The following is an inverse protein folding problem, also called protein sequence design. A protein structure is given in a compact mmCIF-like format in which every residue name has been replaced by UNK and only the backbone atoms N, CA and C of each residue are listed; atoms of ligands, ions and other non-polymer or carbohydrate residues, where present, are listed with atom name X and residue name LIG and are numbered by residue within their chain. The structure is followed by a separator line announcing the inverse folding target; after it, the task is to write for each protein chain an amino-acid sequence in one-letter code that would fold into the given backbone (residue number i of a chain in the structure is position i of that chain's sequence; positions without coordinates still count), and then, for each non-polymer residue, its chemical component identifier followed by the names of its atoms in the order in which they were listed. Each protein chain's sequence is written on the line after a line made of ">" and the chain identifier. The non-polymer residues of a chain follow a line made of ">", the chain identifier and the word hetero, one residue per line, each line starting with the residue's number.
data_IF_923467840851
#
_entry.id   IF_923467840851
#
_cell.length_a   1.000
_cell.length_b   1.000
_cell.length_c   1.000
_cell.angle_alpha   90.00
_cell.angle_beta   90.00
_cell.angle_gamma   90.00
#
_symmetry.space_group_name_H-M   'P 1'
#
loop_
_entity.id
_entity.type
_entity.pdbx_description
1 polymer ?
#
# COMPACT_ATOMS: atom_id res chain seq x y z
N UNK A 1 15.58 -11.18 -0.91
CA UNK A 1 16.50 -10.63 -0.60
C UNK A 1 16.65 -9.29 -0.33
N UNK A 2 15.98 -8.93 1.24
CA UNK A 2 16.23 -7.47 1.55
C UNK A 2 16.99 -6.74 1.58
N UNK A 3 17.26 -5.85 1.13
CA UNK A 3 18.65 -4.86 0.72
C UNK A 3 18.68 -4.50 2.10
N UNK A 4 19.63 -5.05 2.83
CA UNK A 4 20.58 -4.82 3.59
C UNK A 4 21.56 -3.95 3.26
N UNK A 5 21.41 -2.94 2.45
CA UNK A 5 22.12 -1.68 1.80
C UNK A 5 23.02 -1.21 3.39
N UNK A 6 24.18 -1.54 3.78
CA UNK A 6 25.24 -0.40 4.67
C UNK A 6 26.62 -0.36 4.23
N UNK A 7 27.10 0.78 4.12
CA UNK A 7 28.13 1.79 3.80
C UNK A 7 29.22 1.80 4.90
N UNK A 8 29.04 1.96 6.24
CA UNK A 8 29.70 1.64 7.26
C UNK A 8 29.13 0.49 7.79
N UNK A 9 28.23 0.19 8.51
CA UNK A 9 27.53 -0.48 9.56
C UNK A 9 27.96 -0.17 10.64
N UNK A 10 27.42 1.52 10.88
CA UNK A 10 27.55 2.13 12.22
C UNK A 10 26.45 2.62 12.32
N UNK A 11 26.16 3.21 13.72
CA UNK A 11 24.96 3.26 14.28
C UNK A 11 23.92 4.05 13.87
N UNK A 12 24.64 5.28 12.71
CA UNK A 12 23.90 6.40 12.68
C UNK A 12 23.21 5.39 11.23
N UNK A 13 23.39 4.43 10.63
CA UNK A 13 22.67 3.68 9.15
C UNK A 13 22.04 2.71 9.92
N UNK A 14 22.25 2.36 11.30
CA UNK A 14 21.09 1.16 11.56
C UNK A 14 19.60 1.81 12.74
N UNK A 15 20.48 3.19 12.92
CA UNK A 15 19.05 4.47 13.06
C UNK A 15 18.35 4.78 11.69
N UNK A 16 18.92 4.85 10.48
CA UNK A 16 18.26 5.32 9.66
C UNK A 16 17.10 4.25 8.89
N UNK A 17 17.99 2.66 9.41
CA UNK A 17 17.15 1.79 8.66
C UNK A 17 15.84 1.20 9.32
N UNK A 18 16.32 1.29 10.87
CA UNK A 18 14.89 1.46 11.82
C UNK A 18 13.45 2.04 11.61
N UNK A 19 14.41 3.65 11.22
CA UNK A 19 13.17 5.09 11.17
C UNK A 19 12.63 4.47 9.72
N UNK A 20 13.61 3.88 8.86
CA UNK A 20 12.50 4.16 7.52
C UNK A 20 11.44 3.16 7.79
N UNK A 21 11.44 2.04 8.47
CA UNK A 21 10.35 1.01 8.80
C UNK A 21 9.35 1.66 10.02
N UNK A 22 9.76 2.19 10.67
CA UNK A 22 8.69 2.23 12.11
C UNK A 22 8.20 4.00 11.53
N UNK A 23 8.42 4.40 10.23
CA UNK A 23 7.62 5.59 9.44
C UNK A 23 6.32 5.18 8.67
N UNK A 24 7.17 3.97 8.17
CA UNK A 24 6.65 3.16 7.11
C UNK A 24 4.98 2.49 7.84
N UNK A 25 5.40 2.17 9.16
CA UNK A 25 4.17 1.20 10.00
C UNK A 25 4.05 0.23 9.53
N UNK A 26 4.49 -1.03 8.68
CA UNK A 26 4.08 -1.86 8.04
C UNK A 26 4.31 -3.17 8.88
N UNK A 27 5.42 -2.93 9.52
CA UNK A 27 6.06 -4.38 10.51
C UNK A 27 6.06 -4.47 11.76
N UNK A 28 6.11 -5.55 12.50
CA UNK A 28 5.54 -5.54 13.71
C UNK A 28 6.98 -5.46 14.26
N UNK A 29 7.27 -5.34 15.74
CA UNK A 29 8.72 -5.48 16.74
C UNK A 29 9.31 -6.29 16.16
N UNK A 30 8.63 -7.80 16.23
CA UNK A 30 9.36 -9.23 16.28
C UNK A 30 9.96 -9.32 14.87
N UNK A 31 9.21 -8.13 13.64
CA UNK A 31 10.03 -8.35 12.35
C UNK A 31 11.18 -7.76 12.00
N UNK A 32 11.15 -6.18 12.92
CA UNK A 32 12.26 -5.27 12.88
C UNK A 32 13.21 -6.10 13.58
N UNK A 33 13.03 -6.86 15.03
CA UNK A 33 14.01 -7.24 16.00
C UNK A 33 14.70 -8.31 15.26
N UNK A 34 14.47 -9.15 14.32
CA UNK A 34 14.66 -10.42 13.26
C UNK A 34 16.00 -8.81 12.55
N UNK A 35 15.10 -8.43 11.66
CA UNK A 35 15.95 -7.77 11.13
C UNK A 35 17.32 -6.88 11.24
N UNK A 36 17.27 -6.69 12.27
CA UNK A 36 18.42 -5.52 13.25
C UNK A 36 19.20 -7.12 13.59
N UNK A 37 18.56 -7.98 14.14
CA UNK A 37 19.89 -9.00 14.38
C UNK A 37 20.73 -9.47 12.65
N UNK A 38 19.86 -9.35 12.08
CA UNK A 38 20.14 -10.11 10.04
C UNK A 38 21.51 -8.56 10.13
N UNK A 39 20.98 -7.82 10.30
CA UNK A 39 21.77 -6.27 9.91
C UNK A 39 22.97 -6.17 10.81
N UNK A 40 23.26 -6.53 11.88
CA UNK A 40 24.17 -6.38 12.83
C UNK A 40 25.08 -8.06 13.04
N UNK A 41 24.65 -8.84 12.62
CA UNK A 41 25.57 -10.05 12.16
C UNK A 41 26.06 -9.81 11.09
N UNK A 42 25.76 -9.12 10.27
CA UNK A 42 26.15 -9.26 8.64
C UNK A 42 27.08 -7.88 8.77
N UNK A 43 26.84 -6.61 9.55
CA UNK A 43 27.97 -6.06 9.56
C UNK A 43 28.74 -5.89 10.33
N UNK A 44 28.57 -6.75 11.32
CA UNK A 44 30.28 -7.30 12.50
C UNK A 44 30.60 -6.16 13.50
N UNK A 45 30.11 -4.82 12.92
CA UNK A 45 30.21 -3.83 13.85
C UNK A 45 29.43 -3.30 15.50
N UNK A 46 28.19 -3.65 15.09
CA UNK A 46 27.98 -2.87 16.69
C UNK A 46 27.48 -4.00 17.69
N UNK A 47 27.30 -3.67 18.69
CA UNK A 47 26.99 -4.87 19.44
C UNK A 47 25.30 -5.49 19.06
N UNK A 48 25.16 -6.70 18.92
CA UNK A 48 23.78 -7.04 19.20
C UNK A 48 22.60 -6.34 19.98
N UNK A 49 23.13 -6.56 21.73
CA UNK A 49 22.87 -5.70 22.69
C UNK A 49 22.20 -4.82 22.52
N UNK A 50 23.10 -3.75 21.87
CA UNK A 50 22.68 -2.62 22.10
C UNK A 50 22.10 -1.86 20.89
N UNK A 51 21.89 -2.56 19.57
CA UNK A 51 20.69 -2.98 18.60
C UNK A 51 19.55 -3.22 18.97
N UNK A 52 19.50 -4.13 19.46
CA UNK A 52 18.22 -4.13 20.29
C UNK A 52 17.58 -3.34 21.39
N UNK A 53 17.97 -2.43 22.12
CA UNK A 53 18.57 -1.66 23.32
C UNK A 53 17.58 -0.48 22.49
N UNK A 54 18.55 -0.23 20.87
CA UNK A 54 18.57 0.78 20.35
C UNK A 54 16.92 0.58 19.58
N UNK A 55 16.20 -0.19 18.92
CA UNK A 55 15.04 -0.88 18.49
C UNK A 55 14.10 -0.95 19.57
N UNK A 56 14.62 -1.00 20.70
CA UNK A 56 13.13 -1.10 21.66
C UNK A 56 13.05 0.88 21.94
N UNK A 57 14.23 1.21 22.04
CA UNK A 57 14.23 2.87 22.42
C UNK A 57 13.25 3.19 21.58
N UNK A 58 13.82 3.69 20.03
CA UNK A 58 12.98 3.78 18.74
C UNK A 58 11.16 3.32 18.64
N UNK A 59 11.17 2.23 18.73
CA UNK A 59 9.71 2.06 18.80
C UNK A 59 8.70 2.60 19.74
N UNK A 60 9.18 2.65 20.92
CA UNK A 60 8.68 3.32 22.31
C UNK A 60 8.32 4.30 21.80
N UNK A 61 9.23 5.43 21.69
CA UNK A 61 9.34 6.55 21.15
C UNK A 61 8.21 6.93 19.54
N UNK A 62 7.95 6.07 19.03
CA UNK A 62 7.18 5.92 18.35
C UNK A 62 6.15 5.82 18.90
N UNK A 63 5.75 4.98 19.62
CA UNK A 63 4.49 4.59 19.83
C UNK A 63 4.06 5.93 21.07
N UNK A 64 5.06 6.30 21.66
CA UNK A 64 4.39 7.78 22.31
C UNK A 64 3.96 8.84 21.40
N UNK A 65 4.55 9.10 20.19
CA UNK A 65 4.25 10.28 19.62
C UNK A 65 2.86 9.42 18.86
N UNK A 66 3.14 8.28 18.64
CA UNK A 66 1.02 8.00 17.79
C UNK A 66 0.01 8.13 19.17
N UNK A 67 0.48 8.36 20.31
CA UNK A 67 -0.55 8.49 21.39
C UNK A 67 -1.29 9.98 21.62
N UNK A 68 -0.29 11.14 20.32
CA UNK A 68 -0.94 12.44 20.01
C UNK A 68 -1.67 12.45 18.78
N UNK A 69 -1.34 11.57 18.09
CA UNK A 69 -2.51 11.96 16.71
C UNK A 69 -3.78 11.69 17.22
N UNK A 70 -4.59 12.66 16.27
CA UNK A 70 -5.84 12.84 16.44
C UNK A 70 -6.68 11.84 15.28
N UNK A 71 -5.85 11.66 13.99
CA UNK A 71 -6.69 10.81 13.12
C UNK A 71 -4.85 9.96 12.63
N UNK A 72 -5.09 9.38 11.42
CA UNK A 72 -4.64 8.63 10.74
C UNK A 72 -4.01 9.39 9.66
N UNK A 73 -4.09 10.45 9.32
CA UNK A 73 -4.05 11.23 8.03
C UNK A 73 -3.94 10.65 6.61
N UNK A 74 -2.66 10.80 5.68
CA UNK A 74 -2.88 10.31 4.47
C UNK A 74 -3.04 8.82 4.63
N UNK A 75 -2.53 8.25 5.47
CA UNK A 75 -2.95 6.82 6.06
C UNK A 75 -4.46 6.17 5.68
N UNK A 76 -5.09 7.01 6.94
CA UNK A 76 -6.41 6.74 6.23
C UNK A 76 -7.14 6.94 5.23
N UNK A 77 -6.76 8.09 4.55
CA UNK A 77 -7.41 8.61 3.41
C UNK A 77 -6.59 7.59 2.29
N UNK A 78 -5.85 6.85 2.23
CA UNK A 78 -5.12 6.11 1.27
C UNK A 78 -6.13 4.67 1.22
N UNK A 79 -6.58 3.98 2.63
CA UNK A 79 -7.37 2.91 2.99
C UNK A 79 -8.50 3.17 2.85
N UNK A 80 -9.26 4.21 2.95
CA UNK A 80 -10.57 4.76 2.07
C UNK A 80 -10.50 4.97 0.64
N UNK A 81 -9.33 5.12 0.06
CA UNK A 81 -8.95 4.78 -1.62
C UNK A 81 -9.12 3.25 -2.06
N UNK A 82 -8.35 2.82 -1.31
CA UNK A 82 -8.10 1.06 -1.10
C UNK A 82 -9.68 0.27 -1.12
N UNK A 83 -10.27 1.11 -0.27
CA UNK A 83 -11.76 0.37 -0.22
C UNK A 83 -12.37 0.45 -1.21
N UNK A 84 -12.49 1.69 -1.99
CA UNK A 84 -13.32 2.03 -2.89
C UNK A 84 -13.03 1.48 -4.32
N UNK A 85 -11.94 1.23 -4.35
CA UNK A 85 -10.79 0.21 -5.85
C UNK A 85 -11.24 -1.10 -5.63
N UNK A 86 -11.54 -1.79 -4.14
CA UNK A 86 -11.79 -3.27 -3.66
C UNK A 86 -13.52 -3.23 -4.16
N UNK A 87 -14.44 -2.40 -3.74
CA UNK A 87 -15.77 -2.11 -4.62
C UNK A 87 -15.88 -2.46 -5.64
N UNK A 88 -15.07 -1.45 -6.58
CA UNK A 88 -15.04 -1.16 -7.77
C UNK A 88 -14.58 -2.53 -8.39
N UNK A 89 -14.48 -3.78 -7.92
CA UNK A 89 -12.89 -4.75 -8.36
C UNK A 89 -11.95 -4.88 -9.04
N UNK A 90 -11.03 -3.71 -7.99
CA UNK A 90 -10.03 -3.16 -8.54
C UNK A 90 -9.38 -3.82 -7.48
N UNK A 91 -8.85 -4.71 -6.99
CA UNK A 91 -7.78 -6.01 -6.11
C UNK A 91 -6.62 -4.62 -5.58
N UNK A 92 -7.34 -3.77 -4.47
CA UNK A 92 -6.10 -3.07 -4.03
C UNK A 92 -5.12 -3.91 -2.49
N UNK A 93 -3.78 -3.22 -2.75
CA UNK A 93 -3.45 -3.97 -1.66
C UNK A 93 -2.01 -2.66 -1.35
N UNK A 94 -1.95 -2.42 0.28
CA UNK A 94 -0.69 -1.70 0.73
C UNK A 94 0.58 -2.81 0.88
N UNK A 95 1.55 -1.90 0.77
CA UNK A 95 3.27 -2.38 0.80
C UNK A 95 3.04 -4.30 0.86
N UNK A 96 2.66 -4.40 -0.26
CA UNK A 96 2.53 -6.45 -0.80
C UNK A 96 3.77 -6.24 -1.44
N UNK A 97 3.96 -7.27 -1.05
CA UNK A 97 5.67 -8.32 -1.78
C UNK A 97 6.92 -7.02 -1.65
N UNK A 98 8.30 -7.39 -1.75
CA UNK A 98 9.26 -6.46 -1.29
C UNK A 98 9.43 -5.95 -2.57
N UNK A 99 9.37 -6.02 -3.86
CA UNK A 99 9.03 -5.18 -5.01
C UNK A 99 8.31 -5.18 -6.17
N UNK A 100 8.45 -4.34 -7.29
CA UNK A 100 7.33 -4.18 -8.03
C UNK A 100 7.33 -5.66 -9.10
N UNK A 101 8.51 -6.51 -9.03
CA UNK A 101 8.17 -8.07 -9.95
C UNK A 101 7.25 -9.12 -9.05
N UNK A 102 7.79 -9.07 -7.68
CA UNK A 102 7.23 -10.07 -6.95
C UNK A 102 5.79 -10.19 -6.78
N UNK A 103 5.58 -8.35 -6.29
CA UNK A 103 4.31 -7.79 -6.62
C UNK A 103 3.10 -8.05 -7.62
N UNK A 104 3.78 -7.74 -8.87
CA UNK A 104 3.45 -8.61 -10.49
C UNK A 104 2.82 -10.19 -10.16
N UNK A 105 4.03 -10.99 -9.84
CA UNK A 105 3.94 -11.95 -9.83
C UNK A 105 2.98 -12.77 -9.09
N UNK A 106 2.21 -12.06 -8.64
CA UNK A 106 1.63 -12.51 -6.75
C UNK A 106 0.33 -11.98 -6.89
N UNK A 107 0.16 -10.57 -7.43
CA UNK A 107 -1.08 -9.89 -6.63
C UNK A 107 -2.23 -11.13 -7.88
N UNK A 108 -2.01 -11.54 -8.58
CA UNK A 108 -2.88 -12.73 -9.18
C UNK A 108 -3.81 -13.70 -8.22
N UNK A 109 -2.79 -14.13 -7.13
CA UNK A 109 -3.14 -15.01 -6.21
C UNK A 109 -4.07 -14.79 -5.45
N UNK A 110 -4.54 -13.30 -5.09
CA UNK A 110 -4.76 -12.63 -3.91
C UNK A 110 -6.66 -12.38 -4.30
N UNK A 111 -7.21 -12.75 -6.00
CA UNK A 111 -8.12 -12.57 -6.48
C UNK A 111 -9.02 -13.67 -5.59
N UNK A 112 -10.38 -12.84 -5.63
CA UNK A 112 -11.71 -14.01 -4.96
C UNK A 112 -12.47 -14.76 -5.82
N UNK A 113 -12.40 -15.71 -6.09
CA UNK A 113 -13.04 -16.56 -6.86
C UNK A 113 -14.41 -16.60 -7.01
N UNK A 114 -15.09 -16.00 -7.89
CA UNK A 114 -16.76 -16.19 -8.42
C UNK A 114 -17.05 -17.12 -10.17
N UNK A 115 -17.92 -17.70 -9.34
CA UNK A 115 -17.94 -18.70 -11.10
C UNK A 115 -19.14 -17.96 -12.06
N UNK A 116 -19.23 -16.75 -11.48
CA UNK A 116 -20.32 -16.48 -11.56
C UNK A 116 -19.63 -15.21 -13.06
N UNK A 117 -18.45 -14.87 -13.19
CA UNK A 117 -17.84 -13.95 -13.18
C UNK A 117 -17.09 -14.76 -14.80
N UNK A 118 -16.63 -13.95 -16.15
CA UNK A 118 -16.16 -14.93 -17.12
C UNK A 118 -14.31 -15.32 -17.06
N UNK A 119 -13.85 -15.16 -16.10
CA UNK A 119 -12.80 -15.92 -16.09
C UNK A 119 -11.99 -16.45 -14.30
N UNK A 120 -13.43 -16.41 -13.69
CA UNK A 120 -13.60 -17.23 -12.47
C UNK A 120 -13.66 -16.13 -11.25
N UNK A 121 -12.82 -15.26 -11.30
CA UNK A 121 -12.73 -13.78 -10.27
C UNK A 121 -13.65 -13.12 -10.44
N UNK A 122 -13.69 -12.42 -9.20
CA UNK A 122 -14.74 -10.69 -9.07
C UNK A 122 -13.78 -9.81 -9.87
N UNK A 123 -12.46 -9.37 -9.61
CA UNK A 123 -11.54 -8.30 -9.44
C UNK A 123 -10.93 -8.59 -11.24
N UNK A 124 -11.20 -7.32 -11.75
CA UNK A 124 -10.58 -7.21 -13.52
C UNK A 124 -9.45 -6.44 -13.23
N UNK A 125 -8.85 -6.22 -12.47
CA UNK A 125 -8.15 -5.16 -12.12
C UNK A 125 -7.26 -5.27 -11.18
N UNK A 126 -6.18 -4.45 -10.68
CA UNK A 126 -5.62 -4.11 -9.13
C UNK A 126 -5.05 -3.05 -9.01
N UNK A 127 -4.40 -2.04 -8.23
CA UNK A 127 -3.18 -1.47 -7.62
C UNK A 127 -2.74 -1.94 -6.45
N UNK A 128 -1.24 -1.55 -5.86
CA UNK A 128 -0.57 -1.72 -5.15
C UNK A 128 0.73 -0.79 -5.08
N UNK A 129 1.33 -0.70 -3.74
CA UNK A 129 2.32 -0.45 -3.44
C UNK A 129 3.15 -1.57 -2.46
N UNK A 130 4.31 -1.64 -3.08
CA UNK A 130 5.14 -2.09 -2.24
C UNK A 130 6.44 -2.08 -1.41
N UNK A 131 7.13 -3.18 -0.71
CA UNK A 131 8.04 -2.42 0.70
C UNK A 131 8.57 -1.40 0.36
N UNK A 132 9.35 -1.62 -1.17
CA UNK A 132 10.30 -0.65 -1.14
C UNK A 132 9.76 0.69 -1.66
N UNK A 133 8.33 1.12 -1.86
CA UNK A 133 7.71 2.06 -1.81
C UNK A 133 7.89 2.58 -0.68
N UNK A 134 7.26 1.72 0.22
CA UNK A 134 6.87 1.91 1.24
C UNK A 134 7.36 2.88 2.33
N UNK A 135 8.67 2.26 2.10
CA UNK A 135 10.08 3.07 2.66
C UNK A 135 10.08 4.48 2.07
N UNK A 136 9.78 4.74 0.99
CA UNK A 136 10.00 6.12 0.98
C UNK A 136 8.81 7.37 1.61
N UNK A 137 7.90 6.70 2.64
CA UNK A 137 7.21 6.87 3.42
C UNK A 137 7.73 7.46 4.59
N UNK A 138 8.98 7.65 5.21
CA UNK A 138 9.86 8.09 5.59
C UNK A 138 10.11 9.41 5.83
N UNK A 139 10.03 10.04 5.00
CA UNK A 139 10.82 11.50 4.23
C UNK A 139 9.28 12.19 4.14
N UNK A 140 9.15 13.36 4.62
CA UNK A 140 8.22 13.97 4.18
C UNK A 140 8.32 15.42 3.59
N UNK A 141 7.68 15.79 2.41
CA UNK A 141 6.72 15.14 2.05
C UNK A 141 6.88 14.10 1.41
N UNK A 142 6.14 12.76 1.46
CA UNK A 142 6.52 11.90 1.10
C UNK A 142 6.26 11.46 -0.23
N UNK A 143 6.65 10.78 -1.13
CA UNK A 143 6.21 10.30 -2.70
C UNK A 143 6.16 8.98 -2.60
N UNK A 144 4.80 8.67 -2.82
CA UNK A 144 4.39 6.73 -2.88
C UNK A 144 4.02 6.65 -4.18
N UNK A 145 4.82 5.64 -4.57
CA UNK A 145 4.56 4.98 -6.02
C UNK A 145 3.46 4.37 -6.00
N UNK A 146 2.35 4.36 -6.75
CA UNK A 146 1.06 2.89 -6.86
C UNK A 146 1.22 2.59 -8.51
N UNK A 147 1.61 0.88 -8.29
CA UNK A 147 1.26 -0.04 -9.41
C UNK A 147 0.42 -0.04 -9.60
N UNK A 148 -0.24 -0.53 -10.47
CA UNK A 148 -1.68 -0.98 -10.79
C UNK A 148 -1.49 -1.83 -12.93
N UNK A 149 -2.60 -2.63 -12.63
CA UNK A 149 -2.86 -3.11 -13.85
C UNK A 149 -4.30 -4.15 -13.79
N UNK A 150 -4.46 -4.81 -15.22
CA UNK A 150 -5.64 -5.24 -15.73
C UNK A 150 -5.31 -6.78 -15.67
N UNK A 151 -6.49 -7.41 -14.91
CA UNK A 151 -6.57 -9.24 -15.21
C UNK A 151 -7.55 -9.74 -16.69
N UNK A 152 -8.50 -8.92 -16.84
CA UNK A 152 -9.04 -8.62 -17.45
C UNK A 152 -9.90 -7.73 -17.95
N UNK A 153 -10.62 -7.58 -19.35
CA UNK A 153 -10.98 -6.35 -19.88
C UNK A 153 -12.00 -5.59 -18.71
N UNK A 154 -11.96 -4.46 -18.63
CA UNK A 154 -13.38 -3.83 -18.01
C UNK A 154 -14.74 -4.66 -18.70
N UNK A 155 -15.21 -4.69 -16.99
CA UNK A 155 -16.40 -5.29 -17.67
C UNK A 155 -17.92 -4.40 -17.75
N UNK A 156 -17.17 -2.91 -17.86
CA UNK A 156 -18.49 -2.09 -18.81
C UNK A 156 -17.67 -1.12 -19.97
N UNK A 157 -16.83 -2.08 -20.59
CA UNK A 157 -16.53 -1.61 -22.18
C UNK A 157 -17.66 -2.20 -22.88
N UNK A 158 -18.15 -1.21 -23.73
CA UNK A 158 -18.22 -1.28 -24.73
C UNK A 158 -17.87 -2.77 -25.95
N UNK A 159 -18.71 -3.73 -26.25
CA UNK A 159 -18.37 -4.99 -26.99
C UNK A 159 -17.82 -4.02 -28.71
N UNK A 160 -16.99 -4.90 -28.69
CA UNK A 160 -16.27 -4.53 -30.41
C UNK A 160 -15.12 -3.92 -30.86
N UNK A 161 -14.89 -3.59 -29.63
CA UNK A 161 -13.12 -3.59 -29.27
C UNK A 161 -12.57 -4.64 -29.64
N UNK A 162 -10.92 -4.73 -30.26
CA UNK A 162 -10.08 -5.55 -30.02
C UNK A 162 -9.66 -5.78 -28.61
N UNK A 163 -9.20 -7.11 -28.43
CA UNK A 163 -8.76 -7.47 -27.10
C UNK A 163 -7.31 -6.55 -26.94
N UNK A 164 -6.49 -5.41 -27.79
CA UNK A 164 -5.25 -4.77 -27.14
C UNK A 164 -5.88 -3.42 -26.68
N UNK A 165 -6.98 -2.97 -27.92
CA UNK A 165 -7.39 -1.67 -27.32
C UNK A 165 -8.29 -1.78 -26.16
N UNK A 166 -9.08 -2.83 -26.24
CA UNK A 166 -10.18 -3.14 -24.86
C UNK A 166 -8.97 -3.07 -23.68
N UNK A 167 -8.06 -4.05 -23.31
CA UNK A 167 -6.52 -3.90 -22.22
C UNK A 167 -6.27 -2.67 -21.98
N UNK A 168 -5.77 -1.79 -23.21
CA UNK A 168 -4.74 -0.68 -23.02
C UNK A 168 -6.57 0.32 -22.58
N UNK A 169 -7.63 0.52 -23.16
CA UNK A 169 -8.45 1.37 -22.49
C UNK A 169 -9.14 1.15 -20.98
N UNK A 170 -8.68 -0.22 -20.78
CA UNK A 170 -8.99 -1.14 -18.86
C UNK A 170 -7.76 0.03 -18.13
N UNK A 171 -6.72 -0.64 -18.67
CA UNK A 171 -5.50 0.13 -17.88
C UNK A 171 -5.61 1.38 -17.72
N UNK A 172 -5.71 1.96 -18.47
CA UNK A 172 -6.14 3.58 -18.51
C UNK A 172 -7.34 4.18 -17.72
N UNK A 173 -8.31 3.27 -17.81
CA UNK A 173 -9.33 3.69 -16.38
C UNK A 173 -8.86 3.23 -15.24
N UNK A 174 -8.13 2.16 -14.75
CA UNK A 174 -7.47 1.82 -13.65
C UNK A 174 -6.77 3.07 -13.44
N UNK A 175 -5.92 3.27 -13.98
CA UNK A 175 -5.13 4.69 -13.32
C UNK A 175 -5.73 6.37 -13.20
N UNK A 176 -6.79 5.96 -13.89
CA UNK A 176 -7.69 7.61 -14.16
C UNK A 176 -8.48 7.12 -12.69
N UNK A 177 -9.44 5.71 -12.33
CA UNK A 177 -9.97 5.40 -11.23
C UNK A 177 -8.88 6.08 -9.66
N UNK A 178 -7.90 5.09 -9.77
CA UNK A 178 -6.88 5.22 -8.47
C UNK A 178 -6.77 7.22 -8.55
N UNK A 179 -6.52 7.52 -9.43
CA UNK A 179 -6.75 8.95 -9.13
C UNK A 179 -7.78 9.75 -8.73
N UNK A 180 -8.52 9.45 -9.33
CA UNK A 180 -9.76 10.12 -9.19
C UNK A 180 -10.10 9.95 -7.65
N UNK A 181 -9.91 8.59 -7.17
CA UNK A 181 -9.93 8.27 -6.13
C UNK A 181 -9.71 8.77 -4.47
N UNK A 182 -8.16 8.59 -5.05
CA UNK A 182 -7.58 9.42 -4.25
C UNK A 182 -7.69 11.09 -4.11
N UNK A 183 -8.02 12.22 -5.75
CA UNK A 183 -8.50 13.27 -5.16
C UNK A 183 -9.79 13.55 -4.58
N UNK A 184 -10.56 12.70 -4.33
CA UNK A 184 -12.39 12.28 -3.62
C UNK A 184 -11.46 12.47 -2.55
N UNK A 185 -10.68 11.88 -1.69
CA UNK A 185 -10.49 11.48 -0.10
C UNK A 185 -8.91 12.43 -0.03
N UNK A 186 -9.06 14.13 -0.68
CA UNK A 186 -8.00 14.96 -0.69
C UNK A 186 -7.07 14.73 -0.75
N UNK A 187 -6.48 13.69 -1.56
CA UNK A 187 -4.57 13.41 -1.27
C UNK A 187 -4.01 14.22 -3.28
N UNK A 188 -3.25 14.54 -2.23
CA UNK A 188 -2.69 15.07 -4.21
C UNK A 188 -1.65 13.96 -5.04
N UNK A 189 -2.32 13.54 -6.17
CA UNK A 189 -2.17 12.44 -6.95
C UNK A 189 -2.12 12.57 -8.29
N UNK A 190 -1.28 12.11 -8.86
CA UNK A 190 -0.65 12.74 -10.27
C UNK A 190 -0.65 11.23 -10.99
N UNK A 191 -1.00 11.30 -12.32
CA UNK A 191 -0.16 10.30 -13.26
C UNK A 191 -0.13 11.12 -14.49
N UNK A 192 0.64 10.50 -15.51
CA UNK A 192 1.42 11.44 -16.58
C UNK A 192 0.39 10.66 -18.21
N UNK A 193 -0.60 10.14 -17.94
CA UNK A 193 -1.41 9.02 -19.12
C UNK A 193 -0.87 7.86 -19.58
N UNK A 194 0.66 7.66 -19.45
CA UNK A 194 1.17 6.80 -19.76
C UNK A 194 0.89 5.25 -19.24
N UNK A 195 0.37 3.99 -19.59
CA UNK A 195 0.39 3.00 -18.88
C UNK A 195 1.61 2.54 -18.41
N UNK A 196 3.01 3.07 -19.13
CA UNK A 196 3.84 2.84 -18.57
C UNK A 196 4.44 3.37 -17.58
N UNK A 197 3.88 4.63 -17.20
CA UNK A 197 4.16 5.70 -15.28
C UNK A 197 3.39 4.89 -14.64
N UNK A 198 3.32 4.66 -13.40
CA UNK A 198 2.70 4.77 -12.11
C UNK A 198 2.31 5.66 -11.52
N UNK A 199 1.32 5.40 -11.14
CA UNK A 199 0.25 7.14 -10.22
C UNK A 199 1.61 7.29 -8.84
N UNK A 200 1.35 8.04 -8.96
CA UNK A 200 2.43 9.17 -7.84
C UNK A 200 1.05 9.58 -7.03
N UNK A 201 1.46 9.53 -5.62
CA UNK A 201 0.48 10.18 -4.39
C UNK A 201 1.71 11.10 -3.90
N UNK A 202 1.73 12.82 -2.97
CA UNK A 202 2.28 13.31 -2.97
C UNK A 202 1.83 13.63 -1.15
N UNK A 203 2.19 12.55 0.12
CA UNK A 203 1.67 12.66 1.20
C UNK A 203 2.54 13.88 2.14
N UNK A 204 1.51 14.43 2.44
CA UNK A 204 2.20 15.45 3.65
C UNK A 204 2.16 15.39 5.32
N UNK A 205 1.18 13.89 5.48
CA UNK A 205 0.85 13.97 7.00
C UNK A 205 0.85 12.20 7.44
N UNK A 206 1.61 11.56 6.46
CA UNK A 206 1.24 9.93 6.81
C UNK A 206 1.65 10.04 8.12
N UNK A 207 0.23 8.59 8.72
CA UNK A 207 0.16 8.44 10.26
C UNK A 207 -0.39 7.22 10.05
N UNK A 208 0.31 6.43 9.91
CA UNK A 208 0.10 4.59 9.50
C UNK A 208 0.23 4.23 11.22
N UNK A 209 -0.23 3.45 12.06
CA UNK A 209 0.24 3.19 13.52
C UNK A 209 0.64 1.70 13.00
N UNK A 210 1.47 1.30 14.00
CA UNK A 210 2.57 0.34 13.92
C UNK A 210 1.76 -0.44 14.18
N UNK A 211 1.87 -2.11 13.95
CA UNK A 211 0.91 -3.24 14.60
C UNK A 211 0.42 -3.48 15.91
N UNK A 212 -0.36 -4.09 16.21
CA UNK A 212 -0.55 -4.11 17.51
C UNK A 212 -1.18 -2.71 18.23
N UNK A 213 -0.63 -1.64 18.21
CA UNK A 213 -0.98 -0.67 18.52
C UNK A 213 -2.31 -0.58 18.71
N UNK A 214 -3.01 0.14 20.11
CA UNK A 214 -4.50 0.50 20.06
C UNK A 214 -4.57 2.04 19.13
N UNK A 215 -4.80 2.15 18.44
CA UNK A 215 -5.56 3.29 17.34
C UNK A 215 -6.58 2.96 17.11
N UNK A 216 -7.64 3.71 17.29
CA UNK A 216 -9.41 3.24 16.89
C UNK A 216 -9.01 2.99 15.38
N UNK A 217 -9.79 1.93 15.07
CA UNK A 217 -9.79 1.87 13.55
C UNK A 217 -10.18 2.58 12.97
N UNK A 218 -9.64 2.78 11.01
CA UNK A 218 -9.83 3.55 10.83
C UNK A 218 -11.49 2.97 9.99
N UNK A 219 -12.48 3.75 10.16
CA UNK A 219 -13.48 3.67 10.69
C UNK A 219 -13.98 2.38 8.58
N UNK A 220 -14.04 0.95 8.69
CA UNK A 220 -13.87 0.23 8.01
C UNK A 220 -14.77 0.66 6.90
N UNK A 221 -15.02 1.05 6.30
CA UNK A 221 -16.17 0.84 5.16
C UNK A 221 -16.28 -0.30 4.81
N UNK A 222 -15.45 -1.28 4.71
CA UNK A 222 -15.27 -2.44 4.20
C UNK A 222 -16.40 -3.48 4.67
N UNK A 223 -17.04 -3.16 5.94
CA UNK A 223 -18.19 -3.90 6.50
C UNK A 223 -19.69 -3.34 5.75
N UNK A 224 -19.40 -1.59 5.32
CA UNK A 224 -20.81 -1.15 4.75
C UNK A 224 -20.91 -2.11 3.03
N UNK A 225 -19.57 -1.77 2.61
CA UNK A 225 -19.61 -2.41 0.93
C UNK A 225 -20.49 -3.84 0.73
N UNK A 226 -20.02 -4.33 1.79
CA UNK A 226 -20.10 -6.26 1.78
C UNK A 226 -21.39 -6.49 2.20
N UNK A 227 -22.13 -5.54 2.81
CA UNK A 227 -23.49 -5.33 3.17
C UNK A 227 -24.21 -5.07 1.99
N UNK A 228 -23.97 -3.95 1.34
CA UNK A 228 -24.49 -3.71 -0.38
C UNK A 228 -24.70 -4.56 -1.31
N UNK A 229 -23.76 -5.32 -1.29
CA UNK A 229 -23.50 -6.57 -1.94
C UNK A 229 -24.73 -7.52 -1.83
N UNK A 230 -24.28 -7.94 -0.21
CA UNK A 230 -25.83 -8.48 0.04
C UNK A 230 -27.19 -8.26 -0.61
N UNK A 231 -27.66 -7.00 -0.52
CA UNK A 231 -28.74 -6.54 -1.24
C UNK A 231 -29.39 -6.53 -2.58
N UNK A 232 -28.08 -6.18 -3.25
CA UNK A 232 -28.54 -6.63 -4.20
C UNK A 232 -28.89 -5.20 -4.92
N UNK A 233 -28.91 -3.55 -4.59
CA UNK A 233 -28.94 -2.33 -5.01
C UNK A 233 -28.01 -1.68 -5.77
N UNK A 234 -28.30 -1.27 -6.92
CA UNK A 234 -27.46 -0.51 -7.70
C UNK A 234 -27.05 1.10 -6.84
N UNK A 235 -25.66 0.76 -6.84
CA UNK A 235 -25.06 2.15 -6.33
C UNK A 235 -25.69 3.06 -7.38
N UNK A 236 -26.04 4.69 -6.82
CA UNK A 236 -26.26 5.72 -7.49
C UNK A 236 -25.39 6.50 -7.28
N UNK A 237 -24.40 6.47 -7.75
CA UNK A 237 -23.58 8.07 -7.90
C UNK A 237 -23.97 9.60 -7.94
N UNK A 238 -23.95 10.23 -7.14
CA UNK A 238 -24.64 11.97 -7.44
C UNK A 238 -23.47 12.29 -8.48
N UNK A 239 -24.45 13.13 -9.25
CA UNK A 239 -23.87 14.11 -10.07
C UNK A 239 -23.28 15.10 -9.64
#
# INVERSE_FOLDING_TARGET
>A
MRILDWSTGDVGELRAFIAGRLAAGFWTFDDLAEWVGEWVDDSGVIDPGEAQALLATMWQERLDEQRNWRDTGSFGRLETVFAELDADGILARSCFECCQQCANSAIARERTPDPHSPDGFVEWGYAFFHEQDALRLAVQPATLYLGYGVFRAAPYLQAGLDVAAAREESYLRIAARVVNAAQDQGLDATWSGSADDRVVLTLTDWRKPLPGSTFPPVASLSRAVAAARRLGLPWRGRR
#
